data_IF_288632039019
#
_entry.id   IF_288632039019
#
_cell.length_a   1.000
_cell.length_b   1.000
_cell.length_c   1.000
_cell.angle_alpha   90.00
_cell.angle_beta   90.00
_cell.angle_gamma   90.00
#
_symmetry.space_group_name_H-M   'P 1'
#
loop_
_entity.id
_entity.type
_entity.pdbx_description
1 polymer ?
#
# COMPACT_ATOMS: atom_id res chain seq x y z
N UNK A 1 39.95 -56.48 -65.14
CA UNK A 1 40.92 -57.41 -65.18
C UNK A 1 41.87 -57.02 -64.47
N UNK A 2 42.30 -58.02 -64.01
CA UNK A 2 44.02 -58.43 -63.34
C UNK A 2 44.46 -57.17 -62.71
N UNK A 3 44.47 -57.65 -61.00
CA UNK A 3 45.52 -58.37 -60.02
C UNK A 3 46.93 -57.86 -59.86
N UNK A 4 46.71 -58.09 -58.90
CA UNK A 4 48.23 -58.21 -57.98
C UNK A 4 48.99 -56.98 -58.05
N UNK A 5 49.20 -56.55 -56.48
CA UNK A 5 50.78 -57.10 -55.48
C UNK A 5 51.44 -56.26 -54.86
N UNK A 6 51.64 -57.11 -53.56
CA UNK A 6 52.60 -57.12 -52.75
C UNK A 6 52.92 -55.65 -51.95
N UNK A 7 53.60 -55.63 -50.43
CA UNK A 7 54.12 -54.93 -49.68
C UNK A 7 55.66 -55.25 -49.56
N UNK A 8 56.36 -54.55 -49.45
CA UNK A 8 56.31 -53.88 -47.95
C UNK A 8 57.17 -52.87 -46.94
N UNK A 9 57.03 -52.49 -45.62
CA UNK A 9 57.75 -51.95 -44.50
C UNK A 9 58.85 -51.09 -44.77
N UNK A 10 58.50 -49.56 -44.35
CA UNK A 10 59.23 -49.11 -43.26
C UNK A 10 58.78 -48.29 -42.37
N UNK A 11 59.48 -48.03 -41.21
CA UNK A 11 58.93 -47.37 -40.16
C UNK A 11 59.12 -46.18 -39.78
N UNK A 12 58.77 -44.95 -39.06
CA UNK A 12 59.13 -43.71 -38.49
C UNK A 12 58.12 -43.01 -38.24
N UNK A 13 58.08 -42.67 -36.89
CA UNK A 13 57.06 -41.88 -35.89
C UNK A 13 57.20 -40.67 -36.87
N UNK A 14 56.20 -40.10 -36.39
CA UNK A 14 56.01 -38.70 -35.30
C UNK A 14 54.57 -37.78 -35.96
N UNK A 15 54.02 -37.67 -35.04
CA UNK A 15 52.73 -36.68 -34.40
C UNK A 15 51.62 -36.70 -34.90
N UNK A 16 50.49 -37.51 -34.42
CA UNK A 16 48.79 -37.59 -34.42
C UNK A 16 48.58 -35.97 -34.05
N UNK A 17 47.90 -35.28 -34.62
CA UNK A 17 46.55 -34.14 -34.18
C UNK A 17 45.67 -35.05 -34.31
N UNK A 18 44.97 -35.03 -32.92
CA UNK A 18 44.04 -35.58 -32.22
C UNK A 18 42.79 -35.45 -33.06
N UNK A 19 42.36 -36.27 -33.86
CA UNK A 19 40.42 -36.20 -33.52
C UNK A 19 39.69 -35.36 -32.64
N UNK A 20 38.70 -35.26 -34.03
CA UNK A 20 37.65 -34.79 -33.45
C UNK A 20 36.73 -35.41 -32.44
N UNK A 21 36.18 -34.86 -31.28
CA UNK A 21 35.53 -35.61 -30.53
C UNK A 21 35.05 -33.83 -30.30
N UNK A 22 33.38 -33.96 -30.45
CA UNK A 22 32.54 -33.51 -30.21
C UNK A 22 32.22 -32.89 -28.74
N UNK A 23 32.03 -31.68 -28.43
CA UNK A 23 31.90 -31.07 -27.26
C UNK A 23 30.61 -29.64 -27.96
N UNK A 24 29.27 -30.30 -27.74
CA UNK A 24 28.13 -29.10 -27.61
C UNK A 24 28.15 -28.24 -26.24
N UNK A 25 29.27 -27.73 -25.80
CA UNK A 25 28.96 -26.90 -24.76
C UNK A 25 27.59 -25.85 -24.83
N UNK A 26 26.28 -26.16 -25.14
CA UNK A 26 25.35 -25.18 -24.61
C UNK A 26 25.54 -24.65 -23.56
N UNK A 27 26.24 -23.26 -23.17
CA UNK A 27 26.52 -23.26 -22.12
C UNK A 27 25.17 -22.31 -21.61
N UNK A 28 24.45 -23.51 -20.55
CA UNK A 28 23.31 -22.96 -20.03
C UNK A 28 24.17 -21.96 -19.07
N UNK A 29 23.51 -20.56 -19.45
CA UNK A 29 23.72 -19.39 -18.90
C UNK A 29 22.36 -19.48 -18.29
N UNK A 30 22.49 -19.55 -16.55
CA UNK A 30 21.37 -19.16 -15.74
C UNK A 30 20.97 -17.55 -16.16
N UNK A 31 19.97 -17.65 -17.46
CA UNK A 31 19.61 -16.19 -17.02
C UNK A 31 18.46 -16.22 -16.33
N UNK A 32 19.30 -15.69 -14.66
CA UNK A 32 18.97 -15.38 -13.48
C UNK A 32 17.75 -14.28 -13.90
N UNK A 33 16.58 -14.49 -14.41
CA UNK A 33 15.66 -13.74 -14.48
C UNK A 33 15.47 -13.47 -12.73
N UNK A 34 16.14 -12.58 -12.28
CA UNK A 34 15.90 -11.44 -10.92
C UNK A 34 14.63 -10.94 -11.19
N UNK A 35 13.68 -12.01 -10.29
CA UNK A 35 12.29 -11.61 -10.44
C UNK A 35 12.29 -10.18 -10.19
N UNK A 36 12.00 -8.81 -10.59
CA UNK A 36 11.79 -7.81 -10.02
C UNK A 36 10.18 -8.19 -9.46
N UNK A 37 10.57 -7.41 -7.53
CA UNK A 37 9.12 -8.08 -6.66
C UNK A 37 8.26 -6.79 -7.36
N UNK A 38 7.07 -7.37 -7.24
CA UNK A 38 6.03 -6.46 -7.81
C UNK A 38 4.76 -7.56 -7.30
N UNK A 39 3.46 -6.70 -8.56
CA UNK A 39 1.94 -6.81 -8.05
C UNK A 39 1.95 -8.81 -8.41
N UNK A 40 2.76 -9.42 -8.57
CA UNK A 40 2.76 -11.03 -8.98
C UNK A 40 2.96 -11.48 -7.58
N UNK A 41 3.82 -11.41 -7.02
CA UNK A 41 4.79 -11.37 -6.04
C UNK A 41 3.89 -11.33 -4.96
N UNK A 42 3.24 -10.83 -4.54
CA UNK A 42 1.85 -9.94 -3.80
C UNK A 42 0.63 -11.10 -3.91
N UNK A 43 0.52 -11.14 -4.93
CA UNK A 43 -0.74 -12.12 -5.68
C UNK A 43 -0.56 -13.66 -5.40
N UNK A 44 0.21 -13.81 -5.62
CA UNK A 44 0.80 -14.89 -5.06
C UNK A 44 0.35 -15.26 -3.91
N UNK A 45 0.99 -14.33 -2.97
CA UNK A 45 0.93 -14.38 -1.18
C UNK A 45 -0.78 -14.39 -1.06
N UNK A 46 -1.65 -13.29 -1.99
CA UNK A 46 -3.09 -13.33 -1.48
C UNK A 46 -3.46 -14.68 -2.09
N UNK A 47 -3.73 -15.26 -2.83
CA UNK A 47 -4.26 -16.60 -3.35
C UNK A 47 -3.71 -17.53 -2.62
N UNK A 48 -2.94 -17.50 -2.24
CA UNK A 48 -1.98 -18.71 -1.02
C UNK A 48 -3.10 -18.36 0.24
N UNK A 49 -3.12 -17.20 0.59
CA UNK A 49 -3.54 -17.01 1.93
C UNK A 49 -5.35 -16.94 1.74
N UNK A 50 -5.98 -16.99 0.38
CA UNK A 50 -7.39 -17.08 0.34
C UNK A 50 -7.54 -18.81 0.10
N UNK A 51 -6.89 -19.54 0.28
CA UNK A 51 -6.88 -20.81 0.66
C UNK A 51 -7.06 -21.92 2.03
N UNK A 52 -6.70 -20.78 2.80
CA UNK A 52 -6.72 -20.78 4.41
C UNK A 52 -7.88 -20.39 4.68
N UNK A 53 -8.33 -20.26 6.33
CA UNK A 53 -9.19 -19.93 7.36
C UNK A 53 -8.28 -18.49 7.33
N UNK A 54 -9.05 -17.63 7.87
CA UNK A 54 -8.95 -15.98 8.25
C UNK A 54 -8.13 -16.20 9.52
N UNK A 55 -6.96 -15.70 9.82
CA UNK A 55 -6.72 -15.69 10.83
C UNK A 55 -6.12 -13.71 11.40
N UNK A 56 -7.36 -13.35 12.52
CA UNK A 56 -7.10 -11.94 13.01
C UNK A 56 -5.28 -12.12 13.34
N UNK A 57 -5.23 -10.16 13.23
CA UNK A 57 -3.42 -10.45 13.60
C UNK A 57 -3.51 -10.07 15.06
N UNK A 58 -2.80 -10.22 15.44
CA UNK A 58 -2.52 -10.34 16.89
C UNK A 58 -2.88 -8.72 16.97
N UNK A 59 -3.41 -8.58 18.54
CA UNK A 59 -3.36 -7.19 18.86
C UNK A 59 -2.14 -6.87 19.78
N UNK A 60 -1.51 -5.62 19.64
CA UNK A 60 -1.08 -4.88 20.17
C UNK A 60 -1.17 -5.04 21.70
N UNK A 61 -0.18 -4.83 22.84
CA UNK A 61 -0.39 -4.97 24.25
C UNK A 61 -1.80 -4.06 24.83
N UNK A 62 -2.72 -4.43 25.65
CA UNK A 62 -3.71 -3.80 26.01
C UNK A 62 -3.50 -2.76 26.68
N UNK A 63 -2.61 -2.03 27.40
CA UNK A 63 -1.93 -0.77 27.79
C UNK A 63 -1.73 0.13 27.04
N UNK A 64 -1.35 -0.25 25.68
CA UNK A 64 -1.51 0.91 24.26
C UNK A 64 -2.56 1.22 23.88
N UNK A 65 -3.60 0.13 23.60
CA UNK A 65 -5.11 0.46 23.24
C UNK A 65 -6.02 1.16 24.07
N UNK A 66 -5.57 1.25 25.59
CA UNK A 66 -6.16 2.20 26.46
C UNK A 66 -5.93 3.22 26.94
N UNK A 67 -4.80 3.96 25.79
CA UNK A 67 -4.15 5.24 26.12
C UNK A 67 -5.18 6.52 25.31
N UNK A 68 -5.44 7.46 25.88
CA UNK A 68 -6.24 8.33 25.30
C UNK A 68 -5.57 8.87 24.12
N UNK A 69 -6.40 9.30 23.13
CA UNK A 69 -6.15 10.37 22.02
C UNK A 69 -4.76 11.98 22.25
N UNK A 70 -4.43 12.15 23.44
CA UNK A 70 -3.66 13.42 23.46
C UNK A 70 -2.38 12.71 23.77
N UNK A 71 -2.24 11.52 24.23
CA UNK A 71 -1.33 10.23 24.75
C UNK A 71 -0.59 9.75 23.17
N UNK A 72 -1.57 9.41 22.47
CA UNK A 72 -0.33 8.69 21.58
C UNK A 72 -0.44 9.92 20.50
N UNK A 73 -1.06 11.14 20.23
CA UNK A 73 -0.26 12.39 19.82
C UNK A 73 0.77 13.03 20.20
N UNK A 74 0.91 12.77 21.16
CA UNK A 74 2.34 12.80 22.22
C UNK A 74 3.69 12.01 21.78
N UNK A 75 3.36 11.05 20.96
CA UNK A 75 4.36 10.29 20.84
C UNK A 75 4.63 10.34 18.82
N UNK A 76 5.57 10.36 18.67
CA UNK A 76 6.58 11.34 17.59
C UNK A 76 7.62 10.64 16.96
N UNK A 77 7.27 10.41 15.82
CA UNK A 77 8.33 9.91 14.82
C UNK A 77 9.66 10.81 14.92
N UNK A 78 10.70 10.18 15.21
CA UNK A 78 12.16 11.42 14.89
C UNK A 78 12.48 11.48 13.83
N UNK A 79 12.72 12.82 13.71
CA UNK A 79 12.89 13.49 12.04
C UNK A 79 14.44 12.56 11.72
N UNK A 80 15.10 12.50 12.48
CA UNK A 80 16.43 12.41 11.88
C UNK A 80 16.80 10.49 11.45
N UNK A 81 15.69 9.72 12.25
CA UNK A 81 15.26 8.01 11.23
C UNK A 81 14.21 7.87 10.01
N UNK A 82 14.21 9.21 9.52
CA UNK A 82 13.22 9.32 8.29
C UNK A 82 13.59 8.73 6.99
N UNK A 83 13.16 7.20 6.28
CA UNK A 83 13.89 6.65 5.13
C UNK A 83 14.10 7.88 4.32
N UNK A 84 15.30 7.70 3.94
CA UNK A 84 15.04 8.00 2.66
C UNK A 84 15.70 9.30 2.45
N UNK A 85 15.90 10.15 3.54
CA UNK A 85 16.08 11.40 3.78
C UNK A 85 17.86 11.64 3.27
N UNK A 86 18.06 12.60 1.94
CA UNK A 86 19.16 12.19 2.22
C UNK A 86 19.38 13.73 0.17
N UNK A 87 20.28 14.03 0.18
CA UNK A 87 20.24 15.12 -0.88
C UNK A 87 20.00 14.22 -2.34
N UNK A 88 18.87 15.09 -3.12
CA UNK A 88 18.40 14.67 -4.25
C UNK A 88 17.44 13.51 -4.24
N UNK A 89 17.00 13.11 -2.97
CA UNK A 89 15.96 12.28 -2.97
C UNK A 89 15.06 13.30 -2.45
N UNK A 90 14.04 12.85 -3.27
CA UNK A 90 12.33 13.57 -3.22
C UNK A 90 11.29 13.15 -2.19
N UNK A 91 11.42 11.90 -1.78
CA UNK A 91 10.67 11.24 -1.35
C UNK A 91 10.91 10.57 0.45
N UNK A 92 10.81 10.72 0.99
CA UNK A 92 10.70 10.76 2.30
C UNK A 92 9.57 9.80 3.49
N UNK A 93 10.12 8.65 3.97
CA UNK A 93 8.87 7.56 4.60
C UNK A 93 8.92 8.13 6.11
N UNK A 94 7.66 8.33 6.78
CA UNK A 94 8.09 7.81 8.63
C UNK A 94 6.87 6.97 9.28
N UNK A 95 6.97 6.42 9.79
CA UNK A 95 6.37 5.50 10.16
C UNK A 95 5.41 6.32 11.43
N UNK A 96 4.12 5.46 11.44
CA UNK A 96 3.10 5.61 12.79
C UNK A 96 3.39 4.65 14.24
N UNK A 97 3.05 5.03 15.14
CA UNK A 97 3.39 4.53 16.32
C UNK A 97 1.60 3.56 16.12
N UNK A 98 1.41 2.16 16.60
CA UNK A 98 0.49 1.93 17.28
C UNK A 98 0.20 2.11 18.55
N UNK A 99 -1.30 1.99 18.89
CA UNK A 99 -2.24 2.60 19.76
C UNK A 99 -3.34 2.93 19.47
N UNK A 100 -4.30 2.95 20.71
CA UNK A 100 -5.68 3.38 20.78
C UNK A 100 -6.69 2.99 19.89
N UNK A 101 -7.02 3.10 18.96
CA UNK A 101 -7.85 2.70 17.61
C UNK A 101 -6.96 1.90 16.83
N UNK A 102 -5.46 2.35 16.75
CA UNK A 102 -4.32 1.53 15.97
C UNK A 102 -4.02 0.11 16.61
N UNK A 103 -4.78 -0.88 16.68
CA UNK A 103 -4.42 -1.99 17.63
C UNK A 103 -3.72 -3.24 16.80
N UNK A 104 -3.44 -2.81 15.85
CA UNK A 104 -3.03 -4.19 14.75
C UNK A 104 -1.19 -3.25 14.10
N UNK A 105 -0.42 -4.07 14.40
CA UNK A 105 0.67 -3.84 13.85
C UNK A 105 0.67 -4.25 11.95
N UNK A 106 1.07 -4.15 10.53
CA UNK A 106 1.55 -4.05 9.81
C UNK A 106 2.78 -4.46 9.40
N UNK A 107 3.23 -5.26 9.08
CA UNK A 107 4.60 -6.21 8.02
C UNK A 107 4.87 -4.54 7.30
N UNK A 108 6.29 -3.92 7.80
CA UNK A 108 6.53 -3.08 6.53
C UNK A 108 8.39 -3.57 5.96
N UNK A 109 8.51 -3.59 4.81
CA UNK A 109 9.29 -3.74 3.93
C UNK A 109 9.93 -2.50 2.66
N UNK A 110 10.58 -2.42 2.37
CA UNK A 110 11.19 -1.47 1.42
C UNK A 110 12.13 -3.06 0.68
N UNK A 111 11.54 -2.15 -1.51
CA UNK A 111 12.60 -2.80 -1.97
C UNK A 111 13.56 -1.90 -2.69
N UNK A 112 14.68 -2.13 -2.86
CA UNK A 112 15.76 -1.72 -4.11
C UNK A 112 16.73 -3.00 -4.78
N UNK A 113 17.47 -2.43 -5.15
CA UNK A 113 18.38 -3.16 -6.32
C UNK A 113 18.38 -4.88 -6.19
N UNK A 114 18.90 -4.59 -4.12
CA UNK A 114 19.25 -6.17 -3.86
C UNK A 114 18.19 -7.16 -3.48
N UNK A 115 16.98 -6.74 -3.22
CA UNK A 115 15.71 -6.92 -3.02
C UNK A 115 15.12 -6.40 -1.86
N UNK A 116 14.32 -7.21 -1.74
CA UNK A 116 13.42 -7.30 -0.40
C UNK A 116 13.73 -7.12 1.36
N UNK A 117 13.94 -5.68 1.87
CA UNK A 117 14.33 -5.73 3.17
C UNK A 117 12.99 -5.14 3.96
N UNK A 118 12.89 -5.96 5.56
CA UNK A 118 12.57 -5.75 6.23
C UNK A 118 12.74 -3.95 7.02
N UNK A 119 11.70 -3.29 7.41
CA UNK A 119 11.91 -2.47 8.59
C UNK A 119 11.44 -2.62 9.73
N UNK A 120 12.75 -3.23 10.50
CA UNK A 120 12.29 -3.18 11.84
C UNK A 120 11.28 -2.40 13.19
N UNK A 121 10.86 -2.68 13.64
CA UNK A 121 10.46 -1.75 14.63
C UNK A 121 11.50 -1.16 15.33
N UNK A 122 11.32 0.39 15.84
CA UNK A 122 12.32 0.15 17.51
C UNK A 122 11.58 1.28 18.28
N UNK A 123 11.96 1.07 19.32
CA UNK A 123 11.06 2.29 20.17
C UNK A 123 11.93 3.51 20.00
N UNK A 124 12.95 3.44 19.70
CA UNK A 124 14.25 4.56 19.70
C UNK A 124 14.15 5.84 18.69
N UNK A 125 13.03 5.13 17.57
CA UNK A 125 12.46 6.14 16.50
C UNK A 125 10.99 7.57 17.13
N UNK A 126 10.96 7.02 18.20
CA UNK A 126 9.89 7.50 18.59
C UNK A 126 10.54 9.03 19.73
N UNK A 127 9.84 9.82 19.89
CA UNK A 127 10.18 10.88 20.81
C UNK A 127 8.20 10.43 21.67
N UNK A 128 8.48 10.16 22.96
CA UNK A 128 7.51 9.98 23.86
C UNK A 128 7.73 11.38 24.72
N UNK A 129 6.38 12.08 24.63
CA UNK A 129 5.91 13.47 24.73
C UNK A 129 5.84 13.49 26.55
N UNK A 130 5.81 14.18 27.23
CA UNK A 130 5.17 13.97 28.72
C UNK A 130 4.15 13.67 29.08
N UNK A 131 2.98 13.15 27.80
CA UNK A 131 1.76 12.82 28.53
C UNK A 131 2.00 10.78 28.11
N UNK A 132 2.92 10.85 27.33
CA UNK A 132 3.43 9.10 27.19
C UNK A 132 4.76 8.56 27.72
N UNK A 133 5.48 9.52 28.01
CA UNK A 133 6.85 9.37 28.68
C UNK A 133 6.80 7.87 29.48
N UNK A 134 5.76 7.72 30.27
CA UNK A 134 5.73 6.55 30.49
C UNK A 134 5.28 5.45 30.19
N UNK A 135 5.10 5.35 28.73
CA UNK A 135 4.81 4.18 27.83
C UNK A 135 6.20 3.41 27.81
N UNK A 136 7.35 4.39 27.54
CA UNK A 136 8.32 3.90 26.85
C UNK A 136 8.88 2.71 26.84
N UNK A 137 9.06 2.59 28.83
CA UNK A 137 9.93 1.41 29.17
C UNK A 137 8.87 0.45 29.16
N UNK A 138 8.19 0.27 28.61
CA UNK A 138 7.02 -0.91 28.44
C UNK A 138 6.68 -1.64 26.83
N UNK A 139 7.21 -1.02 26.55
CA UNK A 139 6.75 -0.88 24.63
C UNK A 139 7.80 -2.37 23.84
N UNK A 140 7.31 -2.93 23.82
CA UNK A 140 7.75 -4.54 23.24
C UNK A 140 9.02 -4.26 22.15
N UNK A 141 10.02 -4.15 22.23
CA UNK A 141 11.35 -4.67 21.01
C UNK A 141 10.70 -5.19 19.62
N UNK A 142 9.58 -5.92 19.69
CA UNK A 142 9.16 -6.39 18.00
C UNK A 142 7.21 -5.66 18.12
N UNK A 143 7.22 -4.80 18.45
CA UNK A 143 5.49 -3.81 18.57
C UNK A 143 5.36 -3.83 17.27
N UNK A 144 6.02 -3.45 16.25
CA UNK A 144 5.93 -3.35 14.72
C UNK A 144 4.83 -1.95 14.87
N UNK A 145 4.68 -1.54 13.63
CA UNK A 145 4.29 -0.17 12.91
C UNK A 145 2.72 -0.47 12.78
N UNK A 146 1.98 0.94 12.94
CA UNK A 146 0.68 1.11 12.81
C UNK A 146 0.63 1.30 11.25
N UNK A 147 1.45 1.97 10.40
CA UNK A 147 0.89 2.36 9.20
C UNK A 147 2.25 3.18 8.83
N UNK A 148 2.28 4.40 8.04
CA UNK A 148 3.65 4.97 7.37
C UNK A 148 2.64 6.53 6.71
N UNK A 149 3.66 6.93 6.71
CA UNK A 149 3.35 8.14 5.46
C UNK A 149 4.82 8.54 5.09
N UNK A 150 4.34 9.64 4.18
CA UNK A 150 5.34 9.69 2.58
C UNK A 150 5.17 10.70 2.36
N UNK A 151 6.22 11.88 2.84
CA UNK A 151 6.66 13.34 2.06
C UNK A 151 6.81 13.31 0.77
N UNK A 152 7.06 14.58 0.33
CA UNK A 152 7.44 15.21 -0.77
C UNK A 152 7.37 16.31 -1.15
N UNK A 153 8.05 17.12 -1.76
CA UNK A 153 9.02 18.52 -1.98
C UNK A 153 7.09 19.31 -2.88
N UNK A 154 6.16 19.28 -1.96
CA UNK A 154 4.80 19.37 -2.96
C UNK A 154 4.69 20.93 -3.28
N UNK A 155 4.54 21.44 -1.70
CA UNK A 155 4.14 23.10 -1.93
C UNK A 155 5.40 23.83 -2.29
N UNK A 156 6.69 23.61 -1.59
CA UNK A 156 7.55 24.19 -1.57
C UNK A 156 9.00 23.43 -1.57
N UNK A 157 9.64 24.07 -2.63
CA UNK A 157 11.42 23.04 -3.10
C UNK A 157 11.97 22.76 -1.75
N UNK A 158 11.97 23.29 -0.83
CA UNK A 158 12.94 23.22 0.66
C UNK A 158 11.85 22.44 1.87
N UNK A 159 10.69 22.47 1.44
CA UNK A 159 9.86 21.61 2.54
C UNK A 159 9.13 20.29 2.38
N UNK A 160 9.41 19.18 3.10
CA UNK A 160 8.60 18.13 2.87
C UNK A 160 7.38 18.15 3.43
N UNK A 161 6.49 18.10 2.69
CA UNK A 161 4.88 17.91 2.72
C UNK A 161 4.57 16.62 2.75
N UNK A 162 3.49 16.34 3.73
CA UNK A 162 3.07 14.76 3.74
C UNK A 162 2.04 14.67 2.90
N UNK A 163 2.09 14.01 1.51
CA UNK A 163 1.18 13.75 0.37
C UNK A 163 0.37 12.11 0.32
N UNK A 164 0.98 11.21 1.28
CA UNK A 164 0.61 10.24 1.52
C UNK A 164 0.18 9.32 2.78
N UNK A 165 -0.68 9.01 3.17
CA UNK A 165 -1.00 8.48 4.66
C UNK A 165 -1.47 7.68 4.34
N UNK A 166 -0.82 5.76 4.83
CA UNK A 166 -1.61 4.48 4.90
C UNK A 166 -2.02 3.72 6.57
N UNK A 167 -2.96 3.91 6.94
CA UNK A 167 -3.20 4.29 8.64
C UNK A 167 -4.18 3.61 8.96
N UNK A 168 -4.56 2.68 9.72
CA UNK A 168 -6.12 1.96 10.01
C UNK A 168 -6.50 1.07 8.99
N UNK A 169 -7.00 -0.20 9.31
CA UNK A 169 -7.49 -0.79 8.21
C UNK A 169 -7.01 -1.14 7.20
N UNK A 170 -7.64 -0.97 5.74
CA UNK A 170 -7.57 -0.66 4.51
C UNK A 170 -7.15 0.97 3.97
N UNK A 171 -7.28 1.78 4.82
CA UNK A 171 -7.54 3.39 4.22
C UNK A 171 -6.33 3.84 4.16
N UNK A 172 -6.65 4.72 3.16
CA UNK A 172 -5.76 5.81 3.22
C UNK A 172 -6.06 7.04 2.34
N UNK A 173 -5.00 8.11 2.97
CA UNK A 173 -5.74 9.70 2.40
C UNK A 173 -4.40 10.24 2.26
N UNK A 174 -4.85 10.69 0.85
CA UNK A 174 -3.92 11.79 -0.18
C UNK A 174 -4.06 12.93 0.15
N UNK A 175 -3.29 14.13 -0.21
CA UNK A 175 -3.44 15.57 0.04
C UNK A 175 -3.06 16.02 -1.44
N UNK A 176 -3.45 16.80 -2.11
CA UNK A 176 -2.82 17.54 -3.41
C UNK A 176 -2.04 18.86 -3.27
N UNK A 177 -1.68 19.79 -3.58
CA UNK A 177 -1.12 20.95 -3.67
C UNK A 177 -1.89 21.72 -3.19
N UNK A 178 -1.34 22.25 -1.92
CA UNK A 178 -2.22 23.36 -1.35
C UNK A 178 -3.30 23.05 -0.61
N UNK A 179 -3.80 21.69 -0.54
CA UNK A 179 -4.33 21.05 0.61
C UNK A 179 -4.19 20.44 1.79
N UNK A 180 -5.14 20.37 2.37
CA UNK A 180 -5.05 19.25 3.34
C UNK A 180 -5.61 17.94 3.46
N UNK A 181 -5.65 17.36 4.71
CA UNK A 181 -6.53 16.15 4.39
C UNK A 181 -8.21 16.16 4.75
N UNK A 182 -8.72 15.77 3.52
CA UNK A 182 -10.12 15.60 4.05
C UNK A 182 -10.99 14.30 3.72
N UNK A 183 -11.62 14.14 2.62
CA UNK A 183 -11.80 12.26 2.74
C UNK A 183 -10.73 11.50 2.59
N UNK A 184 -10.97 10.44 2.96
CA UNK A 184 -10.02 9.07 2.91
C UNK A 184 -10.36 8.16 1.89
N UNK A 185 -9.74 7.15 1.20
CA UNK A 185 -9.65 6.18 0.26
C UNK A 185 -9.97 4.71 1.24
N UNK A 186 -10.54 3.46 0.26
CA UNK A 186 -10.03 2.29 1.13
C UNK A 186 -9.69 1.35 0.40
N UNK A 187 -8.75 0.59 0.41
CA UNK A 187 -8.69 -0.43 -0.60
C UNK A 187 -9.98 -1.68 -0.88
N UNK A 188 -10.90 -1.62 0.18
CA UNK A 188 -12.14 -2.89 -0.47
C UNK A 188 -13.16 -2.31 0.95
N UNK A 189 -14.57 -2.25 0.41
CA UNK A 189 -14.87 -1.99 1.48
C UNK A 189 -16.13 -3.44 1.32
N UNK A 190 -16.32 -4.17 2.47
CA UNK A 190 -17.59 -5.49 2.21
C UNK A 190 -18.82 -5.10 2.88
N UNK A 191 -19.63 -5.41 2.70
CA UNK A 191 -21.17 -5.39 3.43
C UNK A 191 -21.56 -3.95 3.96
N UNK A 192 -21.16 -3.03 3.67
CA UNK A 192 -21.20 -1.76 4.11
C UNK A 192 -22.79 -1.42 4.08
N UNK A 193 -23.46 -0.69 4.81
CA UNK A 193 -24.71 -0.63 5.28
C UNK A 193 -26.06 -1.95 5.09
N UNK A 194 -25.22 -2.70 5.19
CA UNK A 194 -25.92 -4.32 5.13
C UNK A 194 -26.68 -4.61 6.46
N UNK A 195 -27.95 -5.03 6.87
CA UNK A 195 -28.14 -6.19 7.99
C UNK A 195 -26.75 -7.28 8.04
N UNK A 196 -26.27 -7.28 9.37
CA UNK A 196 -25.17 -8.40 9.70
C UNK A 196 -23.70 -7.13 10.13
N UNK A 197 -23.68 -6.11 9.72
CA UNK A 197 -22.23 -5.41 9.70
C UNK A 197 -21.32 -5.43 8.86
N UNK A 198 -20.76 -4.44 8.94
CA UNK A 198 -19.95 -3.81 7.68
C UNK A 198 -18.40 -4.69 8.37
N UNK A 199 -18.20 -5.81 7.19
CA UNK A 199 -16.55 -6.12 6.90
C UNK A 199 -15.59 -5.07 6.60
N UNK A 200 -14.43 -4.94 7.44
CA UNK A 200 -13.64 -4.13 7.20
C UNK A 200 -12.07 -4.84 7.34
N UNK A 201 -11.62 -4.88 5.73
CA UNK A 201 -10.56 -5.16 5.69
C UNK A 201 -9.31 -4.84 6.08
N UNK A 202 -7.96 -5.63 6.12
CA UNK A 202 -6.80 -4.70 6.37
C UNK A 202 -5.92 -4.91 5.93
N UNK A 203 -5.10 -3.68 5.35
CA UNK A 203 -3.60 -3.69 4.95
C UNK A 203 -2.34 -4.69 5.78
N UNK A 204 -1.82 -5.82 5.55
CA UNK A 204 -0.86 -6.53 7.01
C UNK A 204 0.33 -5.99 6.44
N UNK A 205 0.79 -6.19 4.97
CA UNK A 205 2.15 -6.11 4.85
C UNK A 205 2.03 -5.22 3.93
N UNK A 206 3.22 -4.27 3.65
CA UNK A 206 3.40 -3.10 2.64
C UNK A 206 4.96 -3.67 2.24
N UNK A 207 4.94 -3.46 1.06
CA UNK A 207 6.60 -2.94 0.15
C UNK A 207 6.73 -1.62 -0.61
N UNK A 208 7.75 -0.86 0.05
CA UNK A 208 7.54 0.42 -0.45
C UNK A 208 8.63 0.72 -1.23
N UNK A 209 8.90 0.54 -2.59
CA UNK A 209 9.57 0.66 -3.89
C UNK A 209 10.74 2.39 -3.72
N UNK A 210 12.00 2.13 -3.68
CA UNK A 210 13.05 2.84 -3.40
C UNK A 210 13.08 3.85 -3.91
N UNK A 211 12.46 4.79 -4.49
CA UNK A 211 12.81 5.82 -5.19
C UNK A 211 13.81 6.52 -6.08
N UNK A 212 13.75 6.33 -6.98
CA UNK A 212 15.52 6.54 -7.76
C UNK A 212 15.68 7.86 -7.49
N UNK A 213 16.71 8.61 -7.54
CA UNK A 213 17.01 10.16 -7.38
C UNK A 213 16.21 10.76 -8.29
N UNK A 214 15.60 11.99 -7.74
CA UNK A 214 14.75 13.09 -8.83
C UNK A 214 13.12 12.49 -9.17
N UNK A 215 13.17 11.04 -8.48
CA UNK A 215 11.88 10.43 -9.01
C UNK A 215 10.82 11.69 -8.95
N UNK A 216 9.52 11.25 -9.65
CA UNK A 216 8.33 12.05 -9.37
C UNK A 216 7.20 11.60 -8.94
N UNK A 217 7.43 9.98 -8.66
CA UNK A 217 6.51 9.06 -8.49
C UNK A 217 7.00 8.08 -7.07
N UNK A 218 6.32 7.62 -6.58
CA UNK A 218 6.84 6.44 -5.72
C UNK A 218 5.12 5.31 -5.72
N UNK A 219 6.20 4.21 -5.92
CA UNK A 219 5.46 3.16 -6.03
C UNK A 219 5.28 1.98 -4.52
N UNK A 220 4.29 1.65 -4.24
CA UNK A 220 4.16 1.10 -2.89
C UNK A 220 2.70 -0.62 -3.11
N UNK A 221 3.47 -1.49 -3.02
CA UNK A 221 2.67 -3.02 -2.68
C UNK A 221 1.94 -3.08 -1.76
N UNK A 222 0.82 -3.52 -1.70
CA UNK A 222 0.11 -3.88 0.11
C UNK A 222 -0.64 -5.36 -0.26
N UNK A 223 -0.28 -5.90 0.60
CA UNK A 223 -1.28 -7.61 0.81
C UNK A 223 -2.68 -6.84 1.78
N UNK A 224 -3.77 -7.27 1.26
CA UNK A 224 -4.87 -6.75 1.84
C UNK A 224 -5.72 -8.13 2.52
N UNK A 225 -6.13 -8.28 3.75
CA UNK A 225 -6.79 -9.67 3.89
C UNK A 225 -7.94 -9.42 4.59
N UNK A 226 -8.61 -10.16 4.91
CA UNK A 226 -10.03 -10.19 5.58
C UNK A 226 -10.67 -11.55 6.10
N UNK A 227 -11.63 -11.14 6.52
CA UNK A 227 -12.66 -13.00 6.80
C UNK A 227 -12.90 -13.45 5.45
N UNK A 228 -13.90 -12.46 4.58
CA UNK A 228 -14.03 -12.99 3.22
C UNK A 228 -13.16 -12.67 2.44
N UNK A 229 -11.96 -12.05 2.10
CA UNK A 229 -11.34 -12.07 1.04
C UNK A 229 -9.63 -11.67 1.53
N UNK A 230 -8.60 -11.84 0.41
CA UNK A 230 -7.62 -11.51 0.47
C UNK A 230 -7.27 -10.49 -1.08
N UNK A 231 -6.14 -9.95 -1.27
CA UNK A 231 -6.31 -8.87 -2.07
C UNK A 231 -4.73 -8.32 -2.25
N UNK A 232 -4.33 -8.10 -3.80
CA UNK A 232 -2.68 -7.80 -4.08
C UNK A 232 -3.14 -6.39 -4.55
N UNK A 233 -2.05 -5.49 -3.91
CA UNK A 233 -2.14 -3.98 -4.53
C UNK A 233 -1.05 -3.71 -5.04
N UNK A 234 -1.16 -2.95 -6.20
CA UNK A 234 -0.06 -1.64 -6.02
C UNK A 234 -0.73 -0.40 -6.55
N UNK A 235 0.19 0.47 -5.80
CA UNK A 235 -0.36 1.96 -5.53
C UNK A 235 0.77 2.36 -6.21
N UNK A 236 0.81 3.64 -7.13
CA UNK A 236 1.43 4.88 -8.12
C UNK A 236 0.77 6.14 -7.50
N UNK A 237 1.95 6.58 -6.55
CA UNK A 237 1.89 8.22 -6.03
C UNK A 237 2.22 8.75 -7.08
N UNK A 238 1.84 9.92 -7.66
CA UNK A 238 2.16 11.25 -8.33
C UNK A 238 1.88 12.33 -7.69
N UNK A 239 2.43 12.79 -6.22
CA UNK A 239 2.15 14.21 -5.50
C UNK A 239 1.99 15.45 -7.10
N UNK A 240 1.07 16.27 -6.32
CA UNK A 240 0.79 17.29 -7.57
C UNK A 240 -0.58 18.07 -7.33
N UNK A 241 -0.70 18.39 -8.40
CA UNK A 241 -2.37 19.10 -8.60
C UNK A 241 -2.87 18.79 -9.82
N UNK A 242 -3.82 17.46 -9.85
CA UNK A 242 -4.06 17.01 -8.11
C UNK A 242 -2.77 15.95 -7.92
N UNK A 243 -2.80 15.69 -6.61
CA UNK A 243 -2.06 14.47 -6.40
C UNK A 243 -2.83 13.31 -6.85
N UNK A 244 -2.24 12.35 -8.04
CA UNK A 244 -2.76 11.08 -8.47
C UNK A 244 -1.81 10.08 -7.71
N UNK A 245 -3.50 9.23 -7.47
CA UNK A 245 -3.03 7.41 -6.74
C UNK A 245 -3.52 6.24 -8.30
N UNK A 246 -2.68 6.46 -8.93
CA UNK A 246 -3.11 4.84 -9.75
C UNK A 246 -3.15 3.40 -9.21
N UNK A 247 -4.40 2.70 -8.53
CA UNK A 247 -4.35 1.83 -8.14
C UNK A 247 -4.54 0.22 -9.11
N UNK A 248 -3.60 -0.59 -9.01
CA UNK A 248 -3.83 -2.07 -9.71
C UNK A 248 -4.29 -2.83 -8.66
N UNK A 249 -5.11 -3.82 -8.61
CA UNK A 249 -5.56 -4.42 -7.74
C UNK A 249 -6.34 -6.01 -8.01
N UNK A 250 -5.71 -7.34 -7.39
CA UNK A 250 -6.61 -8.61 -7.60
C UNK A 250 -6.96 -8.76 -6.21
N UNK A 251 -8.06 -9.59 -6.23
CA UNK A 251 -8.79 -9.79 -5.32
C UNK A 251 -9.26 -11.39 -4.87
N UNK A 252 -9.44 -11.99 -3.84
CA UNK A 252 -9.14 -13.77 -3.94
C UNK A 252 -10.31 -13.67 -3.11
N UNK A 253 -11.94 -14.00 -2.91
CA UNK A 253 -12.43 -14.34 -2.30
C UNK A 253 -12.62 -15.65 -1.81
N UNK A 254 -12.39 -15.93 0.01
CA UNK A 254 -12.56 -16.83 0.58
C UNK A 254 -14.02 -17.55 0.62
N UNK A 255 -14.69 -16.50 0.81
CA UNK A 255 -16.20 -16.89 0.70
C UNK A 255 -17.11 -16.21 0.24
N UNK A 256 -18.35 -16.28 -0.36
CA UNK A 256 -19.05 -15.16 -1.02
C UNK A 256 -19.22 -13.97 -0.22
N UNK A 257 -19.35 -13.18 -0.97
CA UNK A 257 -19.73 -12.04 -0.55
C UNK A 257 -21.42 -11.51 -0.64
N UNK A 258 -21.54 -10.41 -0.11
CA UNK A 258 -22.84 -9.69 -0.42
C UNK A 258 -23.18 -8.68 -1.14
N UNK A 259 -22.31 -7.94 -0.52
CA UNK A 259 -22.01 -6.41 -1.72
C UNK A 259 -20.38 -6.03 -1.29
N UNK A 260 -19.67 -5.99 -2.40
CA UNK A 260 -18.33 -5.56 -2.63
C UNK A 260 -18.76 -4.22 -3.13
N UNK A 261 -17.65 -3.44 -2.77
CA UNK A 261 -17.07 -1.95 -2.58
C UNK A 261 -15.81 -1.76 -3.24
N UNK A 262 -15.61 -1.60 -4.77
CA UNK A 262 -14.64 -1.20 -5.13
C UNK A 262 -14.47 0.48 -5.31
N UNK A 263 -13.23 0.83 -4.94
CA UNK A 263 -12.58 1.74 -4.80
C UNK A 263 -13.54 2.80 -3.61
N UNK A 264 -13.60 2.44 -2.59
CA UNK A 264 -14.60 2.95 -1.84
C UNK A 264 -14.01 4.66 -1.11
N UNK A 265 -14.69 5.67 -1.33
CA UNK A 265 -14.66 6.82 -0.85
C UNK A 265 -14.92 7.11 0.60
N UNK A 266 -14.91 7.57 2.03
CA UNK A 266 -15.04 8.02 2.83
C UNK A 266 -15.03 9.31 3.38
N UNK A 267 -15.94 10.14 3.46
CA UNK A 267 -15.70 11.64 3.84
C UNK A 267 -16.98 11.98 5.36
N UNK A 268 -16.66 13.05 5.31
CA UNK A 268 -17.97 13.75 6.06
C UNK A 268 -18.38 14.80 5.71
N UNK A 269 -19.66 14.91 6.39
CA UNK A 269 -20.76 16.22 5.89
C UNK A 269 -21.35 16.44 7.45
N UNK A 270 -21.20 17.22 7.90
CA UNK A 270 -22.06 17.77 9.60
C UNK A 270 -23.19 18.96 8.77
N UNK A 271 -22.73 19.91 8.10
CA UNK A 271 -23.91 20.63 7.45
C UNK A 271 -23.45 21.78 6.34
N UNK A 272 -24.19 21.97 5.35
CA UNK A 272 -23.81 23.05 4.00
C UNK A 272 -24.32 24.11 3.82
N UNK A 273 -24.65 24.23 2.45
CA UNK A 273 -25.61 25.05 1.63
C UNK A 273 -26.97 24.57 1.86
N UNK A 274 -27.13 23.38 1.39
CA UNK A 274 -28.25 22.49 1.23
C UNK A 274 -28.89 22.25 2.60
N UNK A 275 -28.28 22.71 3.61
CA UNK A 275 -28.81 22.22 4.45
C UNK A 275 -28.93 23.64 5.82
N UNK A 276 -30.21 23.45 6.96
CA UNK A 276 -30.46 24.20 7.91
C UNK A 276 -28.81 24.72 8.74
N UNK A 277 -28.50 25.72 9.15
CA UNK A 277 -27.11 25.60 9.56
C UNK A 277 -27.40 25.35 11.60
N UNK A 278 -26.70 24.55 11.98
CA UNK A 278 -27.42 24.01 13.40
C UNK A 278 -27.09 24.95 14.52
N UNK A 279 -28.12 25.15 15.42
CA UNK A 279 -27.69 26.23 16.82
C UNK A 279 -26.35 25.78 17.31
N UNK A 280 -26.21 27.33 17.47
CA UNK A 280 -24.93 27.32 18.15
C UNK A 280 -23.64 27.61 17.35
N UNK A 281 -23.68 27.12 16.03
CA UNK A 281 -22.80 26.99 14.85
C UNK A 281 -22.71 28.22 13.87
N UNK A 282 -21.45 29.07 14.11
CA UNK A 282 -20.74 30.16 12.94
C UNK A 282 -20.24 30.21 11.99
N UNK A 283 -19.53 29.06 11.83
CA UNK A 283 -19.16 28.50 10.62
C UNK A 283 -20.21 28.87 9.47
N UNK A 284 -20.23 28.86 8.34
CA UNK A 284 -21.06 28.89 7.42
C UNK A 284 -21.24 27.02 6.92
N UNK A 285 -20.51 26.50 6.67
CA UNK A 285 -20.61 25.29 6.83
C UNK A 285 -19.55 24.44 7.53
N UNK A 286 -19.62 22.76 7.48
CA UNK A 286 -18.88 21.92 8.06
C UNK A 286 -18.91 20.73 7.35
N UNK A 287 -17.73 20.69 6.45
CA UNK A 287 -17.53 18.92 5.37
C UNK A 287 -16.45 19.10 4.68
N UNK A 288 -16.10 18.08 4.78
CA UNK A 288 -14.80 17.72 4.08
C UNK A 288 -15.12 17.13 2.19
N UNK A 289 -16.23 16.83 2.18
CA UNK A 289 -17.24 17.02 0.62
C UNK A 289 -18.75 17.82 0.99
N UNK A 290 -19.15 18.17 0.10
CA UNK A 290 -20.71 18.02 -0.19
C UNK A 290 -21.06 17.64 -1.30
N UNK A 291 -20.67 17.06 -2.23
CA UNK A 291 -21.81 16.10 -2.77
C UNK A 291 -21.09 15.52 -3.19
N UNK A 292 -21.44 14.24 -3.79
CA UNK A 292 -20.81 13.29 -4.93
C UNK A 292 -21.44 13.36 -6.59
N UNK A 293 -20.51 13.42 -7.35
CA UNK A 293 -20.70 13.31 -8.80
C UNK A 293 -20.24 12.34 -9.62
N UNK A 294 -21.46 11.58 -10.30
CA UNK A 294 -21.19 10.29 -10.99
C UNK A 294 -21.10 10.85 -12.79
N UNK A 295 -20.32 9.99 -12.98
CA UNK A 295 -19.53 10.11 -14.88
C UNK A 295 -20.68 9.07 -15.37
N UNK A 296 -21.68 9.12 -16.12
CA UNK A 296 -21.95 7.51 -16.91
C UNK A 296 -21.21 7.10 -17.89
N UNK A 297 -21.65 6.08 -18.36
CA UNK A 297 -21.24 5.73 -19.65
C UNK A 297 -21.50 6.67 -21.12
N UNK A 298 -22.49 7.14 -20.78
CA UNK A 298 -22.93 8.19 -22.03
C UNK A 298 -22.00 9.60 -21.79
N UNK A 299 -21.61 9.74 -20.48
CA UNK A 299 -21.17 10.90 -20.27
C UNK A 299 -21.84 11.84 -19.62
N UNK A 300 -23.11 11.68 -19.13
CA UNK A 300 -24.28 12.29 -18.35
C UNK A 300 -23.15 12.56 -17.06
N UNK A 301 -23.44 13.52 -16.26
CA UNK A 301 -23.30 14.34 -14.92
C UNK A 301 -24.47 13.88 -14.07
N UNK A 302 -24.57 13.18 -12.94
CA UNK A 302 -25.35 13.31 -12.05
C UNK A 302 -24.73 13.88 -10.53
N UNK A 303 -25.31 15.09 -10.31
CA UNK A 303 -24.59 16.18 -8.90
C UNK A 303 -25.46 15.40 -7.37
N UNK A 304 -24.90 14.99 -6.79
CA UNK A 304 -26.06 13.86 -5.62
C UNK A 304 -25.26 14.95 -4.10
N UNK A 305 -25.66 15.98 -3.91
CA UNK A 305 -25.67 16.78 -2.80
C UNK A 305 -25.74 15.74 -1.33
N UNK A 306 -24.42 15.70 -0.77
CA UNK A 306 -24.86 15.38 0.62
C UNK A 306 -25.08 15.80 1.55
N UNK A 307 -26.09 14.69 2.52
CA UNK A 307 -27.11 15.42 4.00
C UNK A 307 -26.73 14.88 4.73
N UNK A 308 -26.79 15.33 6.23
CA UNK A 308 -26.94 14.55 7.25
C UNK A 308 -27.88 14.69 7.69
N UNK A 309 -29.34 13.26 7.40
CA UNK A 309 -30.31 13.56 8.11
C UNK A 309 -30.51 12.24 10.03
N UNK A 310 -31.11 12.21 10.68
CA UNK A 310 -31.52 11.78 11.89
C UNK A 310 -31.12 9.87 11.56
N UNK A 311 -31.10 9.39 10.35
CA UNK A 311 -31.27 7.92 10.09
C UNK A 311 -30.30 8.15 8.62
N UNK A 312 -29.88 6.66 8.93
CA UNK A 312 -29.29 6.21 7.89
C UNK A 312 -29.78 6.37 6.15
N UNK A 313 -29.24 6.52 5.02
CA UNK A 313 -29.89 6.17 4.06
C UNK A 313 -28.79 5.86 2.95
N UNK A 314 -29.22 4.98 2.70
CA UNK A 314 -28.96 4.40 0.62
C UNK A 314 -29.16 4.84 -0.57
N UNK A 315 -28.53 5.75 -1.26
CA UNK A 315 -28.67 5.88 -2.31
C UNK A 315 -28.17 5.09 -3.30
N UNK A 316 -28.96 4.22 -4.25
CA UNK A 316 -28.23 3.37 -5.81
C UNK A 316 -28.60 4.13 -6.71
N UNK A 317 -27.63 4.41 -7.52
CA UNK A 317 -27.35 4.85 -8.91
C UNK A 317 -26.98 3.60 -10.18
N UNK A 318 -27.89 2.99 -10.67
CA UNK A 318 -27.70 1.58 -11.05
C UNK A 318 -26.83 2.51 -12.72
N UNK A 319 -25.83 2.66 -13.20
CA UNK A 319 -24.96 2.92 -13.75
C UNK A 319 -24.67 1.74 -15.01
N UNK A 320 -23.97 2.14 -15.77
CA UNK A 320 -23.28 1.31 -16.71
C UNK A 320 -22.27 1.74 -17.24
N UNK A 321 -20.76 1.07 -17.50
CA UNK A 321 -19.61 1.71 -17.62
C UNK A 321 -19.61 3.18 -17.01
N UNK A 322 -19.85 2.81 -15.90
CA UNK A 322 -19.07 4.20 -15.21
C UNK A 322 -17.67 4.68 -15.51
N UNK A 323 -17.64 6.18 -16.17
CA UNK A 323 -16.55 6.63 -16.40
C UNK A 323 -15.83 7.60 -15.17
N UNK A 324 -16.57 7.57 -13.96
CA UNK A 324 -15.79 8.57 -13.12
C UNK A 324 -17.08 8.71 -11.77
N UNK A 325 -16.69 8.37 -10.58
CA UNK A 325 -17.45 9.08 -9.72
C UNK A 325 -16.83 9.74 -8.10
#
# INVERSE_FOLDING_TARGET
MMLTSRCPRCAARRSLPASYLLALLLAWIPVGVAQAFGLEEVSIKAAALATQPYRPPEKIPKFLREIDYDALRDIRYKPEFTLWRAPGMHFDVQFFHPGMVYEHAVKLHYLDREGVHEVPFSVERFDYGPRARHLRHRIPPDLGYAGFRIYYPLNDPGVQDEVIAFLGASYFRAVPKGGRYGLSARGLAIDTALEGGEEFPEFREFWIERPRKDSRYIRIYALLDSPSVTGAYRFTVFPGDPTRVYVKLRLYPRKKIRELGIAPLTSMFFYGENTPRPAGQWRPEVHDSDGLMLIDGTGERIWRPLVNGPRLRLALFGLKDPRGF
#
